data_IF_088776731826
#
_entry.id   IF_088776731826
#
_cell.length_a   1.000
_cell.length_b   1.000
_cell.length_c   1.000
_cell.angle_alpha   90.00
_cell.angle_beta   90.00
_cell.angle_gamma   90.00
#
_symmetry.space_group_name_H-M   'P 1'
#
loop_
_entity.id
_entity.type
_entity.pdbx_description
1 polymer ?
#
# COMPACT_ATOMS: atom_id res chain seq x y z
N UNK A 1 3.79 -20.00 -14.95
CA UNK A 1 2.31 -19.63 -14.07
C UNK A 1 1.33 -19.58 -14.59
N UNK A 2 0.28 -19.94 -15.09
CA UNK A 2 -1.27 -19.69 -15.39
C UNK A 2 -1.74 -18.20 -14.14
N UNK A 3 -2.52 -17.53 -14.60
CA UNK A 3 -3.19 -17.13 -14.05
C UNK A 3 -4.12 -17.43 -12.76
N UNK A 4 -4.29 -19.12 -12.67
CA UNK A 4 -5.15 -19.86 -11.34
C UNK A 4 -3.72 -19.78 -10.46
N UNK A 5 -2.76 -20.59 -10.86
CA UNK A 5 -1.69 -20.77 -10.20
C UNK A 5 -1.23 -19.25 -9.50
N UNK A 6 -1.01 -18.23 -10.04
CA UNK A 6 -0.48 -16.85 -9.45
C UNK A 6 -1.84 -16.14 -8.14
N UNK A 7 -3.05 -16.58 -8.65
CA UNK A 7 -4.06 -16.54 -7.43
C UNK A 7 -3.93 -17.71 -6.24
N UNK A 8 -3.90 -18.63 -6.68
CA UNK A 8 -3.28 -19.68 -5.23
C UNK A 8 -2.06 -19.23 -4.78
N UNK A 9 -1.08 -19.16 -5.84
CA UNK A 9 0.42 -18.43 -4.42
C UNK A 9 0.24 -17.04 -3.93
N UNK A 10 -0.65 -16.17 -4.49
CA UNK A 10 -0.65 -15.39 -3.17
C UNK A 10 -1.71 -15.34 -2.27
N UNK A 11 -2.84 -15.92 -2.64
CA UNK A 11 -4.00 -16.70 -1.25
C UNK A 11 -2.99 -17.64 -0.54
N UNK A 12 -2.24 -18.32 -0.79
CA UNK A 12 -1.49 -19.05 0.29
C UNK A 12 -0.58 -18.07 0.81
N UNK A 13 -0.06 -17.25 0.33
CA UNK A 13 1.37 -16.35 0.66
C UNK A 13 0.07 -15.62 2.16
N UNK A 14 -1.02 -15.19 1.93
CA UNK A 14 -1.58 -14.15 2.55
C UNK A 14 -2.24 -15.37 3.84
N UNK A 15 -3.32 -16.39 3.34
CA UNK A 15 -3.32 -17.37 4.56
C UNK A 15 -2.20 -17.69 5.39
N UNK A 16 -1.08 -18.03 4.94
CA UNK A 16 -0.13 -18.54 5.81
C UNK A 16 0.56 -17.22 6.84
N UNK A 17 0.65 -15.78 6.43
CA UNK A 17 0.63 -14.77 7.51
C UNK A 17 0.03 -14.33 7.68
N UNK A 18 -1.25 -14.68 7.77
CA UNK A 18 -2.42 -14.91 9.06
C UNK A 18 -2.54 -15.61 10.18
N UNK A 19 -2.04 -16.88 9.80
CA UNK A 19 -1.87 -17.92 10.43
C UNK A 19 -0.61 -17.46 11.22
N UNK A 20 0.56 -17.30 11.21
CA UNK A 20 1.59 -16.54 11.55
C UNK A 20 1.66 -15.74 12.47
N UNK A 21 0.76 -14.75 12.02
CA UNK A 21 0.97 -13.45 12.76
C UNK A 21 0.43 -13.07 14.06
N UNK A 22 -0.02 -13.92 14.31
CA UNK A 22 -1.14 -14.00 15.40
C UNK A 22 -2.08 -12.77 15.88
N UNK A 23 -1.46 -11.39 15.16
CA UNK A 23 -2.72 -10.52 14.71
C UNK A 23 -2.37 -9.58 13.73
N UNK A 24 -3.70 -9.34 13.05
CA UNK A 24 -3.79 -8.91 11.95
C UNK A 24 -2.97 -7.11 12.16
N UNK A 25 -1.73 -7.26 10.93
CA UNK A 25 -1.15 -5.71 11.02
C UNK A 25 -1.89 -4.84 10.46
N UNK A 26 -2.28 -3.50 11.16
CA UNK A 26 -2.85 -2.71 10.77
C UNK A 26 -2.33 -2.19 9.67
N UNK A 27 -2.57 -2.05 8.48
CA UNK A 27 -1.62 -1.64 7.13
C UNK A 27 -1.13 -0.50 6.98
N UNK A 28 -1.77 0.46 8.00
CA UNK A 28 -1.86 1.91 8.00
C UNK A 28 -0.19 2.31 9.41
N UNK A 29 -0.23 1.20 9.94
CA UNK A 29 0.68 1.34 10.88
C UNK A 29 2.35 0.61 10.45
N UNK A 30 2.38 0.30 9.37
CA UNK A 30 3.26 -0.39 8.22
C UNK A 30 3.88 0.53 7.62
N UNK A 31 5.35 1.13 7.17
CA UNK A 31 5.66 1.34 6.30
C UNK A 31 5.39 0.93 4.91
N UNK A 32 5.11 1.19 3.70
CA UNK A 32 5.03 1.24 2.93
C UNK A 32 6.07 0.57 1.82
N UNK A 33 6.24 -0.97 1.20
CA UNK A 33 7.03 -1.37 0.63
C UNK A 33 7.55 -0.54 -0.65
N UNK A 34 8.63 -0.46 -0.79
CA UNK A 34 9.32 0.21 -2.00
C UNK A 34 10.05 -0.38 -2.55
N UNK A 35 10.07 -0.51 -4.04
CA UNK A 35 10.79 -0.79 -5.03
C UNK A 35 12.31 -0.25 -5.04
N UNK A 36 13.16 -0.99 -5.71
CA UNK A 36 14.83 -0.59 -5.63
C UNK A 36 14.91 0.93 -6.70
N UNK A 37 13.89 1.10 -7.28
CA UNK A 37 13.78 2.32 -8.53
C UNK A 37 12.58 3.20 -7.85
N UNK A 38 12.43 3.44 -6.37
CA UNK A 38 11.62 4.40 -5.71
C UNK A 38 9.92 4.17 -5.76
N UNK A 39 9.83 3.04 -6.59
CA UNK A 39 8.08 3.05 -6.43
C UNK A 39 7.52 2.01 -5.40
N UNK A 40 6.16 3.13 -4.93
CA UNK A 40 5.97 2.05 -3.92
C UNK A 40 4.75 1.35 -4.22
N UNK A 41 4.76 0.09 -3.89
CA UNK A 41 3.95 -1.08 -4.08
C UNK A 41 2.13 -0.68 -3.55
N UNK A 42 1.52 -1.20 -4.17
CA UNK A 42 -0.15 -1.05 -3.70
C UNK A 42 -1.22 -2.41 -3.90
N UNK A 43 -1.88 -1.91 -3.16
CA UNK A 43 -3.28 -2.85 -3.47
C UNK A 43 -2.48 -4.61 -2.97
N UNK A 44 -2.60 -5.04 -3.61
CA UNK A 44 -2.62 -7.11 -3.24
C UNK A 44 -0.82 -6.80 -3.38
N UNK A 45 -0.05 -6.20 -3.66
CA UNK A 45 1.43 -6.49 -3.11
C UNK A 45 1.93 -5.65 -2.28
N UNK A 46 1.38 -4.43 -1.78
CA UNK A 46 1.53 -3.81 -0.26
C UNK A 46 1.09 -4.84 0.51
N UNK A 47 0.20 -5.57 0.58
CA UNK A 47 -0.45 -6.55 1.62
C UNK A 47 0.34 -7.79 1.47
N UNK A 48 0.94 -8.24 0.74
CA UNK A 48 1.74 -9.21 0.51
C UNK A 48 3.14 -9.08 1.44
N UNK A 49 3.49 -7.91 0.65
CA UNK A 49 4.77 -7.59 1.15
C UNK A 49 5.49 -6.76 2.54
N UNK A 50 3.89 -6.07 2.86
CA UNK A 50 3.90 -5.51 3.96
C UNK A 50 4.05 -6.78 5.28
N UNK A 51 3.50 -7.89 5.04
CA UNK A 51 3.17 -9.52 5.96
C UNK A 51 4.56 -9.95 5.89
N UNK A 52 5.53 -9.64 4.68
CA UNK A 52 7.13 -10.44 4.96
C UNK A 52 7.71 -10.14 6.37
N UNK A 53 8.37 -10.89 7.30
CA UNK A 53 8.93 -10.87 8.65
C UNK A 53 10.07 -9.73 8.58
N UNK A 54 10.81 -9.04 7.43
CA UNK A 54 11.64 -8.12 7.19
C UNK A 54 11.90 -6.38 7.88
N UNK A 55 12.61 -6.59 8.10
CA UNK A 55 12.65 -4.93 9.04
C UNK A 55 12.90 -3.69 7.47
N UNK A 56 13.30 -4.09 6.85
CA UNK A 56 13.76 -3.53 5.63
C UNK A 56 12.06 -3.29 4.87
N UNK A 57 11.90 -2.74 4.24
CA UNK A 57 11.11 -2.29 3.03
C UNK A 57 11.01 -1.94 2.02
N UNK A 58 12.32 -2.43 1.65
CA UNK A 58 12.89 -2.10 0.14
C UNK A 58 13.12 -3.52 -0.91
N UNK A 59 12.54 -3.70 -1.66
CA UNK A 59 11.77 -4.84 -2.39
C UNK A 59 12.63 -4.16 -3.83
N UNK A 60 13.50 -5.77 -4.85
CA UNK A 60 13.56 -5.63 -5.86
C UNK A 60 13.92 -6.92 -6.49
N UNK A 61 13.53 -7.06 -7.89
CA UNK A 61 13.74 -8.04 -8.98
C UNK A 61 15.51 -8.58 -8.39
N UNK A 62 15.77 -9.64 -8.98
CA UNK A 62 17.04 -10.14 -9.01
C UNK A 62 18.04 -9.25 -10.51
N UNK A 63 17.47 -8.62 -11.34
CA UNK A 63 18.20 -7.68 -11.85
C UNK A 63 18.07 -6.56 -11.35
N UNK A 64 17.41 -6.12 -10.61
CA UNK A 64 17.36 -4.59 -9.89
C UNK A 64 18.36 -4.65 -8.77
N UNK A 65 18.18 -5.98 -8.45
CA UNK A 65 19.11 -6.11 -6.95
C UNK A 65 20.73 -5.93 -7.73
N UNK A 66 20.92 -6.85 -8.46
CA UNK A 66 22.42 -7.04 -9.24
C UNK A 66 22.77 -5.44 -9.71
N UNK A 67 21.74 -4.53 -10.75
CA UNK A 67 21.89 -2.96 -11.05
C UNK A 67 22.26 -2.38 -10.11
N UNK A 68 21.84 -2.91 -8.94
CA UNK A 68 22.24 -1.63 -7.62
C UNK A 68 23.60 -2.24 -6.58
N UNK A 69 24.42 -3.08 -7.09
CA UNK A 69 25.15 -3.69 -6.96
C UNK A 69 25.10 -4.99 -5.46
N UNK A 70 24.14 -5.29 -5.93
CA UNK A 70 23.61 -6.16 -4.77
C UNK A 70 23.64 -7.79 -5.58
N UNK A 71 23.94 -9.00 -4.23
CA UNK A 71 23.71 -10.26 -4.91
C UNK A 71 22.90 -10.82 -4.03
N UNK A 72 21.40 -11.60 -4.19
CA UNK A 72 20.70 -11.85 -3.76
C UNK A 72 21.78 -13.66 -3.26
N UNK A 73 21.62 -13.93 -1.91
CA UNK A 73 21.86 -14.72 -0.92
C UNK A 73 21.18 -16.01 -1.71
N UNK A 74 22.28 -17.13 -1.58
CA UNK A 74 21.37 -18.93 -1.85
C UNK A 74 20.53 -19.40 -1.16
N UNK A 75 19.93 -19.88 -1.95
CA UNK A 75 18.58 -20.45 -0.92
C UNK A 75 17.31 -19.40 -0.91
N UNK A 76 17.85 -18.05 -0.77
CA UNK A 76 16.75 -17.32 -0.69
C UNK A 76 15.50 -17.13 -1.70
N UNK A 77 14.27 -17.27 -1.17
CA UNK A 77 12.74 -17.24 -1.70
C UNK A 77 12.37 -16.09 -2.04
N UNK A 78 12.07 -15.53 -3.14
CA UNK A 78 11.26 -14.60 -4.09
C UNK A 78 9.88 -14.69 -3.37
N UNK A 79 9.33 -13.38 -2.89
CA UNK A 79 7.45 -13.07 -2.93
C UNK A 79 7.49 -12.24 -4.17
N UNK A 80 5.96 -12.77 -4.21
CA UNK A 80 5.75 -13.04 -6.20
C UNK A 80 4.77 -11.22 -5.54
N UNK A 81 4.84 -10.35 -6.53
CA UNK A 81 3.82 -9.21 -7.12
C UNK A 81 3.75 -9.07 -8.96
N UNK A 82 2.34 -8.73 -8.61
CA UNK A 82 1.30 -8.89 -9.73
C UNK A 82 0.97 -7.23 -9.96
N UNK A 83 1.35 -7.09 -11.49
CA UNK A 83 0.84 -5.51 -12.37
C UNK A 83 0.06 -6.25 -13.55
N UNK A 84 -0.80 -5.37 -13.72
CA UNK A 84 -1.49 -5.27 -14.42
C UNK A 84 -1.12 -4.20 -16.10
N UNK A 85 -0.95 -4.64 -17.14
CA UNK A 85 -0.69 -3.97 -18.30
C UNK A 85 -1.65 -3.33 -18.92
N UNK A 86 -1.30 -2.72 -19.50
CA UNK A 86 -2.36 -2.17 -20.87
C UNK A 86 -1.62 -2.19 -21.83
N UNK A 87 -2.90 -3.21 -22.64
CA UNK A 87 -2.25 -3.30 -24.08
C UNK A 87 -3.07 -3.20 -24.99
N UNK A 88 -3.06 -2.84 -25.88
CA UNK A 88 -3.80 -2.72 -27.41
C UNK A 88 -3.47 -3.77 -28.41
N UNK A 89 -4.84 -4.95 -28.01
CA UNK A 89 -4.49 -5.80 -29.65
C UNK A 89 -5.42 -5.20 -30.26
N UNK A 90 -4.85 -5.38 -31.67
CA UNK A 90 -5.83 -4.61 -33.15
C UNK A 90 -6.50 -6.20 -33.17
N UNK A 91 -7.96 -6.52 -33.55
CA UNK A 91 -8.28 -7.21 -33.91
C UNK A 91 -8.20 -7.65 -35.57
N UNK A 92 -7.43 -8.38 -35.96
CA UNK A 92 -7.11 -8.38 -37.70
C UNK A 92 -8.13 -8.84 -38.35
N UNK A 93 -9.24 -9.13 -38.30
CA UNK A 93 -10.64 -8.76 -38.71
C UNK A 93 -11.32 -7.96 -39.29
N UNK A 94 -11.33 -7.31 -37.77
CA UNK A 94 -12.16 -5.97 -37.82
C UNK A 94 -11.14 -4.45 -37.91
N UNK A 95 -10.08 -4.88 -37.76
CA UNK A 95 -9.28 -3.55 -37.66
C UNK A 95 -9.06 -2.92 -36.67
N UNK A 96 -10.48 -3.01 -35.73
CA UNK A 96 -10.28 -2.22 -34.42
C UNK A 96 -9.24 -2.40 -33.15
N UNK A 97 -8.70 -1.64 -32.16
CA UNK A 97 -8.21 -1.91 -31.42
C UNK A 97 -8.88 -1.84 -30.34
N UNK A 98 -8.93 -2.88 -29.81
CA UNK A 98 -9.25 -3.01 -28.51
C UNK A 98 -8.09 -3.48 -27.16
N UNK A 99 -8.93 -2.47 -25.83
CA UNK A 99 -7.57 -2.79 -24.79
C UNK A 99 -8.00 -3.94 -23.90
N UNK A 100 -6.64 -4.41 -23.78
CA UNK A 100 -6.43 -5.77 -23.30
C UNK A 100 -5.71 -5.46 -21.76
N UNK A 101 -6.30 -5.76 -20.77
CA UNK A 101 -5.47 -5.90 -19.69
C UNK A 101 -4.61 -7.41 -19.42
N UNK A 102 -3.44 -7.52 -19.62
CA UNK A 102 -2.50 -8.69 -18.87
C UNK A 102 -2.12 -8.44 -17.97
N UNK A 103 -2.20 -9.61 -16.90
CA UNK A 103 -2.04 -10.21 -15.82
C UNK A 103 -0.43 -10.34 -15.91
N UNK A 104 0.33 -9.37 -15.56
CA UNK A 104 2.01 -9.93 -15.43
C UNK A 104 2.35 -10.01 -13.80
N UNK A 105 3.46 -10.93 -13.29
CA UNK A 105 3.89 -11.29 -11.94
C UNK A 105 5.71 -11.60 -12.00
N UNK A 106 6.16 -10.79 -11.29
CA UNK A 106 7.45 -10.25 -11.01
C UNK A 106 8.05 -10.74 -9.76
N UNK A 107 8.95 -11.99 -9.88
CA UNK A 107 9.69 -12.27 -8.50
C UNK A 107 10.38 -11.36 -8.04
N UNK A 108 9.83 -10.86 -6.70
CA UNK A 108 11.20 -9.93 -5.39
C UNK A 108 11.37 -10.64 -4.49
N UNK A 109 12.77 -9.62 -4.07
CA UNK A 109 13.53 -10.04 -2.90
C UNK A 109 13.48 -8.89 -2.29
N UNK A 110 13.56 -9.12 -0.79
CA UNK A 110 13.76 -8.10 0.19
C UNK A 110 15.27 -8.01 -0.02
N UNK A 111 15.32 -6.35 0.51
CA UNK A 111 17.08 -6.37 0.29
C UNK A 111 18.07 -6.92 1.79
N UNK A 112 17.26 -7.22 2.51
CA UNK A 112 17.49 -8.38 3.41
C UNK A 112 18.04 -9.39 3.18
N UNK A 113 17.40 -9.90 1.96
CA UNK A 113 17.96 -11.19 1.40
C UNK A 113 19.07 -11.48 0.22
N UNK A 114 19.98 -10.26 0.16
CA UNK A 114 21.21 -9.60 -0.11
C UNK A 114 22.35 -8.97 0.14
N UNK A 115 23.31 -9.69 -0.32
CA UNK A 115 24.79 -8.54 0.07
C UNK A 115 24.77 -7.66 -1.03
N UNK A 116 25.03 -6.50 -0.64
CA UNK A 116 25.32 -5.13 -1.16
C UNK A 116 26.62 -4.55 -1.32
N UNK A 117 26.99 -3.91 -2.12
CA UNK A 117 28.20 -2.91 -2.41
C UNK A 117 27.98 -1.83 -1.12
N UNK A 118 29.23 -1.00 -1.59
CA UNK A 118 28.97 0.53 -0.69
C UNK A 118 27.56 0.84 -0.91
N UNK A 119 28.02 1.32 -2.53
CA UNK A 119 26.39 1.60 -3.42
C UNK A 119 25.63 1.61 -3.19
N UNK A 120 25.25 0.07 -3.32
CA UNK A 120 23.80 -0.48 -3.05
C UNK A 120 23.18 -0.45 -1.58
N UNK A 121 24.40 -0.70 -0.29
CA UNK A 121 23.89 0.26 0.84
C UNK A 121 23.30 1.67 1.18
N UNK A 122 23.97 2.31 0.44
CA UNK A 122 23.74 3.68 0.47
C UNK A 122 22.08 4.13 0.08
N UNK A 123 21.89 3.12 -1.43
CA UNK A 123 20.71 3.43 -2.05
C UNK A 123 19.66 2.93 -1.38
N UNK A 124 19.77 1.48 -0.07
CA UNK A 124 18.85 1.15 0.44
C UNK A 124 18.43 2.30 1.26
N UNK A 125 19.64 2.56 2.08
CA UNK A 125 19.29 3.93 3.26
C UNK A 125 18.34 4.89 2.58
N UNK A 126 18.68 5.45 1.58
CA UNK A 126 18.00 6.92 0.65
C UNK A 126 16.71 5.97 0.39
N UNK A 127 16.15 4.90 0.30
CA UNK A 127 14.63 4.49 -0.26
C UNK A 127 14.31 4.63 1.12
N UNK A 128 14.76 3.61 2.44
CA UNK A 128 14.59 3.24 3.71
C UNK A 128 14.18 4.90 4.53
N UNK A 129 14.76 6.00 4.24
CA UNK A 129 14.45 7.00 4.55
C UNK A 129 13.34 7.85 4.14
N UNK A 130 13.04 7.42 2.45
CA UNK A 130 12.19 8.17 2.17
C UNK A 130 10.84 7.41 2.02
N UNK A 131 10.94 6.34 2.87
CA UNK A 131 9.58 5.47 3.57
C UNK A 131 9.52 5.97 4.87
N UNK A 132 10.35 6.24 5.83
CA UNK A 132 10.03 7.11 7.04
C UNK A 132 10.27 8.78 6.98
N UNK A 133 10.77 9.16 6.04
CA UNK A 133 10.42 10.76 6.33
C UNK A 133 9.44 11.07 6.09
N UNK A 134 8.32 10.80 5.24
CA UNK A 134 7.53 11.14 5.04
C UNK A 134 5.80 10.93 6.43
N UNK A 135 6.88 11.54 7.73
CA UNK A 135 6.31 11.74 8.86
C UNK A 135 5.31 13.12 8.80
N UNK A 136 3.92 12.75 9.17
CA UNK A 136 3.41 13.78 9.45
C UNK A 136 3.27 15.13 9.52
N UNK A 137 3.51 15.24 7.82
CA UNK A 137 3.36 16.85 7.68
C UNK A 137 1.79 17.06 7.34
N UNK A 138 1.30 18.00 7.69
CA UNK A 138 -0.61 18.05 7.09
C UNK A 138 0.13 18.36 5.69
N UNK A 139 -1.36 17.75 4.92
CA UNK A 139 -1.08 17.61 3.32
C UNK A 139 -2.27 18.59 3.22
N UNK A 140 -2.14 20.31 3.01
CA UNK A 140 -2.75 21.60 2.82
C UNK A 140 -4.11 21.31 2.08
N UNK A 141 -3.36 20.85 1.02
CA UNK A 141 -4.67 19.97 -0.40
C UNK A 141 -5.95 19.22 0.16
N UNK A 142 -5.09 18.01 1.07
CA UNK A 142 -6.20 17.56 1.96
C UNK A 142 -7.11 18.38 2.92
N UNK A 143 -6.19 18.63 3.93
CA UNK A 143 -7.17 20.00 4.76
C UNK A 143 -8.45 20.29 4.19
N UNK A 144 -7.62 21.66 3.10
CA UNK A 144 -8.58 22.19 2.24
C UNK A 144 -9.79 21.32 1.71
N UNK A 145 -9.77 19.66 1.35
CA UNK A 145 -10.48 18.99 0.73
C UNK A 145 -11.34 18.68 2.18
N UNK A 146 -11.47 18.49 3.01
CA UNK A 146 -11.52 17.96 4.61
C UNK A 146 -12.48 19.43 5.06
N UNK A 147 -12.18 20.84 4.92
CA UNK A 147 -13.01 21.99 5.52
C UNK A 147 -13.88 22.62 4.11
N UNK A 148 -13.36 22.07 2.73
CA UNK A 148 -14.57 22.11 1.70
C UNK A 148 -15.85 21.38 1.69
N UNK A 149 -15.68 20.27 2.84
CA UNK A 149 -16.65 19.28 2.71
C UNK A 149 -17.85 19.67 3.33
N UNK A 150 -19.01 19.68 2.72
CA UNK A 150 -20.50 20.64 3.04
C UNK A 150 -20.70 19.74 4.10
N UNK A 151 -21.13 18.17 3.84
CA UNK A 151 -21.78 17.33 4.52
C UNK A 151 -20.74 16.63 6.03
N UNK A 152 -19.83 17.39 5.80
CA UNK A 152 -19.04 16.81 7.24
C UNK A 152 -19.37 16.54 8.00
N UNK A 153 -19.29 15.28 8.34
CA UNK A 153 -19.42 14.62 9.91
C UNK A 153 -18.35 14.85 10.98
N UNK A 154 -18.41 15.27 12.45
CA UNK A 154 -17.77 15.46 13.03
C UNK A 154 -16.37 14.46 13.18
N UNK A 155 -15.10 14.95 13.69
CA UNK A 155 -13.86 14.27 13.40
C UNK A 155 -13.65 14.52 14.90
N UNK A 156 -13.41 12.98 14.99
CA UNK A 156 -12.63 12.65 16.46
C UNK A 156 -11.19 12.07 16.33
N UNK A 157 -10.35 12.34 17.24
CA UNK A 157 -9.42 11.76 17.19
C UNK A 157 -8.98 11.36 18.62
N UNK A 158 -8.60 9.91 18.24
CA UNK A 158 -8.42 8.50 19.41
C UNK A 158 -7.04 8.78 19.92
N UNK A 159 -6.76 8.64 20.85
CA UNK A 159 -5.84 8.25 21.59
C UNK A 159 -5.42 7.17 21.40
N UNK A 160 -5.99 6.12 21.16
CA UNK A 160 -5.93 4.72 20.83
C UNK A 160 -5.16 4.59 19.37
N UNK A 161 -4.67 3.52 19.44
CA UNK A 161 -4.34 2.82 17.55
C UNK A 161 -5.36 2.33 17.23
N UNK A 162 -6.23 2.12 17.47
CA UNK A 162 -6.97 0.72 17.37
C UNK A 162 -8.18 0.42 16.26
N UNK A 163 -8.96 1.82 16.06
CA UNK A 163 -9.65 1.50 15.13
C UNK A 163 -9.81 3.37 14.19
N UNK A 164 -10.29 3.00 13.06
CA UNK A 164 -10.91 3.93 12.49
C UNK A 164 -12.61 3.82 12.10
N UNK A 165 -13.29 4.42 12.00
CA UNK A 165 -14.69 4.25 11.88
C UNK A 165 -15.94 5.25 11.55
N UNK A 166 -16.80 5.26 10.75
CA UNK A 166 -17.66 6.03 10.97
C UNK A 166 -19.13 5.56 11.48
N UNK A 167 -19.65 6.32 12.43
CA UNK A 167 -20.94 6.19 13.25
C UNK A 167 -21.81 6.92 12.54
N UNK A 168 -23.29 5.98 11.38
CA UNK A 168 -23.89 6.99 10.80
C UNK A 168 -24.95 7.56 11.65
N UNK A 169 -24.94 6.93 13.04
CA UNK A 169 -26.03 7.66 13.90
C UNK A 169 -25.73 8.66 14.67
N UNK A 170 -24.56 8.47 15.05
CA UNK A 170 -23.90 9.90 15.33
C UNK A 170 -23.55 10.74 14.33
N UNK A 171 -23.01 10.48 13.56
CA UNK A 171 -22.71 11.13 12.44
C UNK A 171 -21.12 11.98 12.59
N UNK A 172 -20.27 11.14 12.94
CA UNK A 172 -19.34 11.09 13.73
C UNK A 172 -18.25 10.29 13.23
N UNK A 173 -17.20 10.87 12.34
CA UNK A 173 -15.77 9.44 12.12
C UNK A 173 -14.39 9.72 13.58
N UNK A 174 -14.84 8.30 14.06
CA UNK A 174 -13.38 7.95 14.89
C UNK A 174 -11.99 8.03 14.26
N UNK A 175 -11.29 8.44 14.14
CA UNK A 175 -9.95 7.97 13.96
C UNK A 175 -8.65 8.21 14.76
N UNK A 176 -7.61 7.73 14.64
CA UNK A 176 -6.53 7.53 15.21
C UNK A 176 -5.70 8.92 15.03
N UNK A 177 -5.56 9.38 15.60
CA UNK A 177 -4.43 10.80 15.87
C UNK A 177 -3.16 10.30 14.85
N UNK A 178 -2.82 11.27 13.87
CA UNK A 178 -2.46 11.06 12.97
C UNK A 178 -0.68 10.85 13.27
N UNK A 179 -0.08 11.07 14.60
CA UNK A 179 0.88 10.32 14.96
C UNK A 179 0.99 9.09 15.21
N UNK A 180 0.11 8.26 15.20
CA UNK A 180 -0.09 6.66 14.88
C UNK A 180 0.07 6.53 13.86
N UNK A 181 0.01 7.04 12.51
CA UNK A 181 0.32 6.64 11.12
C UNK A 181 1.54 6.86 10.80
N UNK A 182 2.59 5.77 9.47
CA UNK A 182 3.38 5.53 9.45
C UNK A 182 3.61 6.74 7.86
N UNK A 183 3.10 7.31 7.84
CA UNK A 183 2.92 8.78 6.83
C UNK A 183 1.32 9.67 6.98
N UNK A 184 1.78 10.89 6.88
CA UNK A 184 0.48 11.36 6.55
C UNK A 184 -0.49 10.67 5.27
N UNK A 185 -0.45 10.54 3.98
CA UNK A 185 -0.81 10.26 3.46
C UNK A 185 -1.50 8.82 4.03
N UNK A 186 -0.99 8.33 4.34
CA UNK A 186 -1.80 6.94 5.41
C UNK A 186 -2.93 7.30 5.73
N UNK A 187 -2.71 8.41 7.35
CA UNK A 187 -3.61 9.21 7.76
C UNK A 187 -4.46 9.39 6.86
N UNK A 188 -4.82 10.49 5.95
CA UNK A 188 -5.44 11.19 5.38
C UNK A 188 -6.28 9.92 4.08
N UNK A 189 -5.71 9.14 3.93
CA UNK A 189 -6.64 7.73 3.05
C UNK A 189 -7.70 7.27 4.18
N UNK A 190 -7.19 6.51 5.37
CA UNK A 190 -8.26 5.96 6.13
C UNK A 190 -9.35 7.11 6.24
N UNK A 191 -9.00 8.47 7.08
CA UNK A 191 -10.11 9.57 6.81
C UNK A 191 -10.94 10.06 5.81
N UNK A 192 -9.90 10.07 4.49
CA UNK A 192 -11.28 9.76 3.49
C UNK A 192 -12.00 8.57 3.08
N UNK A 193 -11.38 7.16 3.33
CA UNK A 193 -12.11 5.75 3.41
C UNK A 193 -13.76 6.34 4.51
N UNK A 194 -13.69 6.93 5.48
CA UNK A 194 -14.69 7.32 6.58
C UNK A 194 -15.30 8.22 6.12
N UNK A 195 -14.97 9.19 5.60
CA UNK A 195 -15.80 10.23 4.92
C UNK A 195 -16.73 9.54 3.89
N UNK A 196 -16.06 8.96 2.88
CA UNK A 196 -16.70 8.48 1.59
C UNK A 196 -17.56 7.47 2.13
N UNK A 197 -17.93 6.80 3.40
CA UNK A 197 -18.77 6.30 4.37
C UNK A 197 -20.24 6.79 5.09
N UNK A 198 -19.69 8.44 5.05
CA UNK A 198 -20.66 9.18 5.06
C UNK A 198 -21.23 10.05 4.03
N UNK A 199 -20.74 9.82 3.36
CA UNK A 199 -21.14 10.25 1.67
C UNK A 199 -21.99 9.23 0.68
N UNK A 200 -21.94 7.99 1.50
CA UNK A 200 -22.37 6.96 0.75
C UNK A 200 -24.05 6.49 1.70
N UNK A 201 -24.37 6.86 2.76
CA UNK A 201 -25.11 6.84 3.72
C UNK A 201 -26.03 7.70 3.20
N UNK A 202 -25.81 9.04 2.51
CA UNK A 202 -26.65 9.91 2.08
C UNK A 202 -27.40 10.94 3.13
N UNK A 203 -26.73 10.50 4.51
CA UNK A 203 -27.39 11.38 5.50
C UNK A 203 -27.01 12.77 5.64
N UNK A 204 -27.14 13.66 4.79
CA UNK A 204 -26.90 15.28 4.51
C UNK A 204 -27.43 16.01 6.03
N UNK A 205 -26.81 16.15 6.98
CA UNK A 205 -27.03 16.63 8.17
C UNK A 205 -28.29 18.06 7.60
N UNK A 206 -29.94 17.11 7.87
CA UNK A 206 -30.43 18.59 8.17
C UNK A 206 -29.83 19.61 9.18
N UNK A 207 -29.01 20.59 8.81
CA UNK A 207 -28.67 21.77 9.29
C UNK A 207 -29.67 23.05 8.39
N UNK A 208 -30.70 22.95 8.52
CA UNK A 208 -31.49 24.14 8.37
C UNK A 208 -32.97 24.00 9.27
N UNK A 209 -32.89 24.58 10.49
CA UNK A 209 -34.31 25.33 11.35
C UNK A 209 -33.71 26.39 12.29
#
# INVERSE_FOLDING_TARGET
MNKSQIYAAITEKIIANLETAGSWMKLWQVPSPVSMNGHYYRGINRLVLSSDPYQSRVYGTFQQIRANGGQVRKGEKSTIVVFWKNTLEKDEATGETKKMFLLKFYHVFNSEQADFDEQGIKKIAELQNLVTEKVNAEHLEAESIIEGYEGRPEIQFSHKDDRAFYAPVADLISVPDIKYFTSSSAFYRVLFHEMGHNAATGIMPHRFC
#
